data_IF_970807556408
#
_entry.id   IF_970807556408
#
_cell.length_a   1.000
_cell.length_b   1.000
_cell.length_c   1.000
_cell.angle_alpha   90.00
_cell.angle_beta   90.00
_cell.angle_gamma   90.00
#
_symmetry.space_group_name_H-M   'P 1'
#
loop_
_entity.id
_entity.type
_entity.pdbx_description
1 polymer ?
#
# COMPACT_ATOMS: atom_id res chain seq x y z
N UNK A 1 -23.24 14.60 -28.91
CA UNK A 1 -23.49 15.64 -27.50
C UNK A 1 -23.09 14.62 -26.35
N UNK A 2 -23.29 13.10 -26.42
CA UNK A 2 -23.24 12.02 -25.43
C UNK A 2 -21.73 12.03 -24.53
N UNK A 3 -20.68 11.91 -25.73
CA UNK A 3 -19.20 11.48 -24.93
C UNK A 3 -18.92 12.16 -23.98
N UNK A 4 -19.31 13.49 -24.06
CA UNK A 4 -18.54 14.11 -22.95
C UNK A 4 -19.14 14.13 -21.48
N UNK A 5 -20.44 14.03 -21.28
CA UNK A 5 -21.21 13.57 -20.35
C UNK A 5 -20.46 12.28 -19.86
N UNK A 6 -20.54 11.22 -20.24
CA UNK A 6 -20.02 10.31 -19.96
C UNK A 6 -18.53 10.03 -19.38
N UNK A 7 -17.97 10.48 -20.04
CA UNK A 7 -16.37 11.43 -19.09
C UNK A 7 -16.04 11.96 -18.10
N UNK A 8 -17.30 13.20 -17.96
CA UNK A 8 -17.33 13.88 -16.70
C UNK A 8 -17.58 13.01 -15.92
N UNK A 9 -18.61 12.03 -15.70
CA UNK A 9 -19.00 10.95 -14.83
C UNK A 9 -18.22 9.88 -14.30
N UNK A 10 -17.56 9.64 -15.18
CA UNK A 10 -16.08 9.04 -15.10
C UNK A 10 -15.01 9.45 -13.98
N UNK A 11 -14.92 10.89 -14.39
CA UNK A 11 -14.01 11.51 -13.89
C UNK A 11 -14.10 11.75 -12.48
N UNK A 12 -15.90 12.26 -12.43
CA UNK A 12 -16.27 12.39 -11.10
C UNK A 12 -15.88 11.19 -9.78
N UNK A 13 -16.51 10.05 -10.47
CA UNK A 13 -16.35 8.79 -9.69
C UNK A 13 -14.69 8.36 -9.34
N UNK A 14 -13.85 9.09 -10.39
CA UNK A 14 -12.32 7.85 -10.09
C UNK A 14 -12.06 9.51 -9.30
N UNK A 15 -12.30 10.63 -9.10
CA UNK A 15 -12.02 11.39 -7.90
C UNK A 15 -12.78 11.26 -6.45
N UNK A 16 -13.73 10.64 -6.32
CA UNK A 16 -14.54 9.91 -5.10
C UNK A 16 -13.42 8.89 -4.80
N UNK A 17 -13.35 7.93 -5.44
CA UNK A 17 -12.21 6.87 -5.10
C UNK A 17 -11.25 7.30 -4.53
N UNK A 18 -10.64 8.45 -5.26
CA UNK A 18 -9.14 8.79 -4.65
C UNK A 18 -9.22 9.35 -3.65
N UNK A 19 -10.02 10.49 -3.16
CA UNK A 19 -10.25 10.80 -1.87
C UNK A 19 -11.04 9.49 -0.69
N UNK A 20 -11.62 9.06 -0.54
CA UNK A 20 -11.45 7.68 -0.04
C UNK A 20 -10.62 6.58 0.25
N UNK A 21 -9.95 6.60 -0.81
CA UNK A 21 -8.86 5.59 -0.90
C UNK A 21 -7.41 6.67 -0.22
N UNK A 22 -7.19 7.66 -0.30
CA UNK A 22 -5.94 8.51 0.10
C UNK A 22 -6.67 8.51 1.94
N UNK A 23 -8.00 8.58 2.46
CA UNK A 23 -7.40 8.63 3.62
C UNK A 23 -7.72 7.04 4.13
N UNK A 24 -8.14 6.17 3.67
CA UNK A 24 -7.49 4.68 4.75
C UNK A 24 -6.46 4.91 4.25
N UNK A 25 -5.66 5.13 2.89
CA UNK A 25 -4.04 4.94 3.09
C UNK A 25 -3.21 5.55 3.97
N UNK A 26 -3.65 6.65 4.27
CA UNK A 26 -3.37 8.10 5.45
C UNK A 26 -3.01 7.01 6.53
N UNK A 27 -4.09 6.44 7.05
CA UNK A 27 -4.39 5.62 8.10
C UNK A 27 -3.50 4.36 8.75
N UNK A 28 -3.61 3.94 6.92
CA UNK A 28 -2.63 2.45 6.55
C UNK A 28 -1.31 2.77 6.93
N UNK A 29 -0.59 3.78 6.47
CA UNK A 29 0.31 4.41 6.22
C UNK A 29 0.70 4.78 7.61
N UNK A 30 -0.07 5.39 8.71
CA UNK A 30 0.33 5.52 10.14
C UNK A 30 0.71 4.32 11.01
N UNK A 31 -0.75 3.50 10.82
CA UNK A 31 -1.35 2.33 11.65
C UNK A 31 -0.13 1.26 11.49
N UNK A 32 0.42 0.97 10.15
CA UNK A 32 1.19 0.02 10.03
C UNK A 32 2.65 0.27 10.78
N UNK A 33 3.42 1.29 10.64
CA UNK A 33 4.46 1.42 11.60
C UNK A 33 4.42 1.64 12.65
N UNK A 34 3.76 2.25 13.54
CA UNK A 34 3.04 1.90 14.62
C UNK A 34 2.67 0.35 15.46
N UNK A 35 2.13 -0.28 14.74
CA UNK A 35 2.13 -1.96 14.94
C UNK A 35 2.95 -2.77 14.81
N UNK A 36 3.51 -2.56 13.45
CA UNK A 36 4.99 -3.29 13.82
C UNK A 36 6.28 -2.92 14.57
N UNK A 37 6.12 -1.34 14.96
CA UNK A 37 6.88 -1.21 16.25
C UNK A 37 6.64 -1.39 17.29
N UNK A 38 5.46 -1.57 18.31
CA UNK A 38 4.84 -2.54 19.14
C UNK A 38 4.98 -3.95 18.79
N UNK A 39 4.46 -4.20 17.79
CA UNK A 39 4.98 -6.12 17.91
C UNK A 39 6.38 -6.51 17.65
N UNK A 40 7.60 -5.94 17.42
CA UNK A 40 9.01 -5.83 17.87
C UNK A 40 9.41 -5.56 18.75
N UNK A 41 8.72 -4.75 19.65
CA UNK A 41 9.16 -4.41 21.06
C UNK A 41 8.18 -5.31 21.76
N UNK A 42 7.47 -5.83 21.68
CA UNK A 42 6.33 -6.82 22.31
C UNK A 42 7.87 -8.49 21.98
N UNK A 43 7.83 -8.55 20.82
CA UNK A 43 8.70 -10.32 20.57
C UNK A 43 10.21 -9.66 21.29
N UNK A 44 11.04 -8.38 21.30
CA UNK A 44 12.53 -7.99 22.04
C UNK A 44 12.17 -8.30 23.57
N UNK A 45 10.97 -8.18 24.33
CA UNK A 45 10.92 -8.22 25.60
C UNK A 45 10.34 -9.76 25.99
N UNK A 46 9.26 -9.99 25.26
CA UNK A 46 9.15 -11.94 25.43
C UNK A 46 10.65 -12.54 25.34
N UNK A 47 11.48 -12.55 23.98
CA UNK A 47 12.69 -13.17 24.05
C UNK A 47 14.26 -13.08 25.14
N UNK A 48 13.29 -11.64 25.86
CA UNK A 48 14.89 -11.81 26.74
C UNK A 48 14.33 -11.63 28.21
N UNK A 49 12.75 -11.67 28.74
CA UNK A 49 12.07 -11.77 29.85
C UNK A 49 13.24 -12.13 31.10
N UNK A 50 13.63 -13.29 31.25
CA UNK A 50 14.52 -14.03 32.13
C UNK A 50 15.99 -13.00 32.07
N UNK A 51 16.46 -12.14 30.97
CA UNK A 51 18.33 -11.69 30.89
C UNK A 51 17.73 -10.47 31.75
N UNK A 52 19.00 -10.17 32.09
CA UNK A 52 19.46 -9.03 32.15
C UNK A 52 18.93 -7.83 32.01
N UNK A 53 18.39 -6.77 32.88
CA UNK A 53 17.88 -5.14 31.83
C UNK A 53 19.00 -4.82 31.32
N UNK A 54 19.83 -4.54 31.31
CA UNK A 54 20.95 -4.21 30.26
C UNK A 54 20.43 -4.99 28.57
N UNK A 55 20.29 -6.32 28.73
CA UNK A 55 19.88 -6.99 27.75
C UNK A 55 18.63 -7.15 27.18
N UNK A 56 17.75 -6.74 27.86
CA UNK A 56 16.42 -6.39 27.53
C UNK A 56 15.78 -5.11 26.86
N UNK A 57 16.91 -3.90 28.10
CA UNK A 57 16.48 -2.44 26.94
C UNK A 57 17.39 -2.46 25.46
N UNK A 58 18.64 -3.45 25.55
CA UNK A 58 19.09 -3.77 24.36
C UNK A 58 18.34 -3.96 22.87
N UNK A 59 17.64 -5.05 23.46
CA UNK A 59 16.96 -6.22 22.58
C UNK A 59 15.52 -5.41 22.48
N UNK A 60 14.83 -4.48 23.20
CA UNK A 60 13.46 -3.50 22.91
C UNK A 60 14.06 -2.43 21.93
N UNK A 61 15.26 -2.06 21.90
CA UNK A 61 15.95 -0.74 20.71
C UNK A 61 15.73 -1.54 19.97
N UNK A 62 17.02 -2.52 19.71
CA UNK A 62 16.93 -3.78 18.52
C UNK A 62 15.44 -3.54 17.64
N UNK A 63 14.40 -4.37 18.74
CA UNK A 63 12.90 -4.88 18.01
C UNK A 63 12.14 -3.76 17.79
N UNK A 64 12.39 -2.07 18.02
CA UNK A 64 11.55 -1.12 17.77
C UNK A 64 12.27 -0.75 16.33
N UNK A 65 13.56 -0.91 15.96
CA UNK A 65 14.28 -0.54 15.27
C UNK A 65 13.87 -1.40 13.96
N UNK A 66 13.86 -2.74 14.18
CA UNK A 66 13.74 -3.89 12.95
C UNK A 66 12.20 -3.94 12.85
N UNK A 67 11.25 -3.34 13.40
CA UNK A 67 9.91 -3.10 13.39
C UNK A 67 9.73 -2.01 12.37
N UNK A 68 10.50 -0.83 12.54
CA UNK A 68 10.29 0.37 11.96
C UNK A 68 11.11 0.41 10.14
N UNK A 69 12.24 -0.90 10.20
CA UNK A 69 12.73 -1.07 9.09
C UNK A 69 11.80 -2.18 8.04
N UNK A 70 11.14 -3.06 8.91
CA UNK A 70 10.12 -3.86 7.98
C UNK A 70 9.00 -2.94 7.82
N UNK A 71 8.42 -2.05 8.55
CA UNK A 71 7.67 -0.87 7.87
C UNK A 71 8.06 -0.20 6.38
N UNK A 72 9.02 0.13 6.62
CA UNK A 72 9.89 0.51 5.34
C UNK A 72 9.35 -0.35 4.38
N UNK A 73 10.27 -1.33 4.41
CA UNK A 73 10.24 -2.08 3.64
C UNK A 73 8.96 -2.73 3.12
N UNK A 74 8.02 -3.09 3.76
CA UNK A 74 6.48 -3.00 3.51
C UNK A 74 6.03 -1.82 2.52
N UNK A 75 6.39 -0.63 2.96
CA UNK A 75 5.51 0.72 2.42
C UNK A 75 6.28 0.34 0.52
N UNK A 76 7.82 0.24 0.87
CA UNK A 76 8.37 -0.04 -0.80
C UNK A 76 7.44 -1.25 -1.55
N UNK A 77 7.10 -2.33 -0.78
CA UNK A 77 6.31 -3.65 -1.35
C UNK A 77 5.54 -3.19 -2.03
N UNK A 78 4.13 -2.56 -1.25
CA UNK A 78 3.14 -2.01 -1.31
C UNK A 78 3.44 -1.01 -2.93
N UNK A 79 4.32 -0.12 -2.68
CA UNK A 79 4.19 0.88 -3.90
C UNK A 79 4.56 -0.11 -4.91
N UNK A 80 5.71 -0.70 -4.87
CA UNK A 80 5.91 -1.51 -6.77
C UNK A 80 4.77 -2.52 -6.47
N UNK A 81 3.99 -3.21 -5.58
CA UNK A 81 2.70 -4.03 -6.37
C UNK A 81 1.40 -3.26 -6.88
N UNK A 82 1.43 -1.83 -6.65
CA UNK A 82 0.13 -1.49 -7.10
C UNK A 82 1.01 -0.61 -7.91
N UNK A 83 2.22 -0.05 -8.40
CA UNK A 83 2.82 0.25 -9.62
C UNK A 83 2.48 -0.77 -10.55
N UNK A 84 3.20 -2.18 -10.56
CA UNK A 84 2.58 -3.19 -11.45
C UNK A 84 1.58 -3.89 -11.76
N UNK A 85 0.52 -3.60 -11.23
CA UNK A 85 -0.81 -3.59 -11.04
C UNK A 85 -1.30 -2.67 -12.03
N UNK A 86 -1.40 -1.70 -11.67
CA UNK A 86 -1.70 -0.18 -12.97
C UNK A 86 -1.11 -0.44 -14.01
N UNK A 87 -0.10 -1.01 -14.06
CA UNK A 87 0.97 -1.08 -15.46
C UNK A 87 0.02 -2.42 -16.34
N UNK A 88 -0.06 -3.17 -15.61
CA UNK A 88 -0.88 -5.00 -16.03
C UNK A 88 -2.54 -4.05 -16.43
N UNK A 89 -3.01 -3.24 -15.63
CA UNK A 89 -4.49 -2.47 -16.11
C UNK A 89 -4.38 -1.90 -17.34
N UNK A 90 -3.34 -0.95 -17.54
CA UNK A 90 -3.28 -0.13 -19.09
C UNK A 90 -2.85 -1.02 -20.03
N UNK A 91 -2.43 -1.91 -19.50
CA UNK A 91 -2.13 -3.13 -20.81
C UNK A 91 -3.08 -3.95 -21.35
N UNK A 92 -4.07 -4.57 -19.96
CA UNK A 92 -5.42 -4.82 -20.77
C UNK A 92 -6.15 -4.02 -20.93
N UNK A 93 -6.48 -2.66 -20.72
CA UNK A 93 -6.97 -1.71 -21.41
C UNK A 93 -6.42 -1.31 -23.48
N UNK A 94 -5.37 -1.00 -23.23
CA UNK A 94 -4.78 -0.95 -25.18
C UNK A 94 -5.39 -2.34 -25.47
N UNK A 95 -5.05 -3.11 -24.81
CA UNK A 95 -5.58 -4.37 -26.08
C UNK A 95 -7.05 -4.64 -26.18
N UNK A 96 -7.87 -3.98 -25.25
CA UNK A 96 -9.35 -4.07 -25.30
C UNK A 96 -9.47 -3.14 -25.95
N UNK A 97 -9.16 -1.80 -25.93
CA UNK A 97 -9.40 -0.67 -27.43
C UNK A 97 -8.52 -1.00 -28.66
N UNK A 98 -7.64 -2.09 -29.19
CA UNK A 98 -7.43 -2.21 -29.71
C UNK A 98 -8.40 -3.24 -30.95
N UNK A 99 -9.09 -4.15 -29.98
CA UNK A 99 -9.86 -5.37 -30.39
C UNK A 99 -11.32 -4.55 -30.43
N UNK A 100 -11.36 -3.09 -30.07
CA UNK A 100 -12.92 -2.92 -30.23
C UNK A 100 -12.93 -2.04 -31.54
N UNK A 101 -12.02 -1.11 -31.63
CA UNK A 101 -11.18 -0.76 -33.18
C UNK A 101 -11.56 -1.50 -34.41
N UNK A 102 -10.75 -2.86 -34.11
CA UNK A 102 -10.54 -3.83 -35.48
C UNK A 102 -12.02 -4.39 -35.96
N UNK A 103 -13.30 -4.37 -34.71
CA UNK A 103 -14.64 -5.09 -34.85
C UNK A 103 -15.29 -3.91 -35.33
N UNK A 104 -15.38 -2.65 -35.34
CA UNK A 104 -16.29 -1.80 -36.03
C UNK A 104 -15.23 -0.76 -37.33
N UNK A 105 -14.40 -1.67 -37.24
CA UNK A 105 -13.56 -1.69 -39.12
C UNK A 105 -14.49 -2.01 -40.39
N UNK A 106 -15.34 -3.14 -39.91
CA UNK A 106 -15.64 -4.43 -40.64
C UNK A 106 -17.13 -4.13 -40.79
#
# INVERSE_FOLDING_TARGET
MEEKDIQIEIKEKEREYEKVLSKKFIQLSFAVPVILALAGMGIGYLATINRPATIQKIALIIGTFAGLFLSVCYGFIVEYVVKRKIVNLNKEKEENETKENNKNSK
#
